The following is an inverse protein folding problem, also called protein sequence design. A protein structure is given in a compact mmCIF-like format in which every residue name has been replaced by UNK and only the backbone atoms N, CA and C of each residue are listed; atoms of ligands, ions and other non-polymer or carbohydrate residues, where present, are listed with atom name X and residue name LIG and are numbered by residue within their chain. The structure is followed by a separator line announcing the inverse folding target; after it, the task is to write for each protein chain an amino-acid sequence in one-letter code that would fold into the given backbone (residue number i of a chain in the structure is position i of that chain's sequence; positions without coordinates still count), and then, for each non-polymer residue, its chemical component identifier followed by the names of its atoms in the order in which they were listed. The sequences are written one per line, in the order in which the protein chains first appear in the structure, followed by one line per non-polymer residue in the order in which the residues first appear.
data_IF_924497143224
#
_entry.id   IF_924497143224
#
_cell.length_a   1.000
_cell.length_b   1.000
_cell.length_c   1.000
_cell.angle_alpha   90.00
_cell.angle_beta   90.00
_cell.angle_gamma   90.00
#
_symmetry.space_group_name_H-M   'P 1'
#
loop_
_entity.id
_entity.type
_entity.pdbx_description
1 polymer ?
#
# COMPACT_ATOMS: atom_id res chain seq x y z
N UNK A 1 6.42 -8.05 3.98
CA UNK A 1 7.17 -8.43 2.45
C UNK A 1 7.40 -7.04 1.73
N UNK A 2 8.52 -7.31 0.93
CA UNK A 2 8.81 -6.59 0.01
C UNK A 2 9.08 -7.17 -1.15
N UNK A 3 8.28 -6.59 -2.44
CA UNK A 3 8.90 -6.57 -3.45
C UNK A 3 9.34 -5.64 -4.58
N UNK A 4 10.20 -6.03 -5.73
CA UNK A 4 10.83 -5.06 -6.17
C UNK A 4 9.83 -5.03 -8.11
N UNK A 5 9.23 -3.90 -8.42
CA UNK A 5 8.68 -3.89 -9.74
C UNK A 5 9.71 -4.24 -10.89
N UNK A 6 10.85 -4.79 -10.29
CA UNK A 6 11.78 -5.48 -11.29
C UNK A 6 13.58 -5.48 -10.81
N UNK A 7 14.65 -6.17 -11.15
CA UNK A 7 15.57 -6.47 -10.80
C UNK A 7 16.90 -4.89 -10.24
N UNK A 8 17.30 -4.75 -9.61
CA UNK A 8 18.37 -3.67 -9.26
C UNK A 8 17.31 -2.48 -8.91
N UNK A 9 15.93 -2.09 -8.42
CA UNK A 9 15.41 -1.22 -8.00
C UNK A 9 15.72 -1.06 -6.62
N UNK A 10 16.53 -1.60 -5.72
CA UNK A 10 16.82 -1.19 -4.41
C UNK A 10 16.01 -2.05 -3.27
N UNK A 11 14.98 -3.02 -4.30
CA UNK A 11 13.92 -3.88 -2.70
C UNK A 11 14.87 -4.79 -1.75
N UNK A 12 16.01 -5.45 -2.37
CA UNK A 12 17.06 -6.19 -1.45
C UNK A 12 17.63 -5.54 -0.12
N UNK A 13 17.89 -4.47 -0.51
CA UNK A 13 18.79 -3.45 0.64
C UNK A 13 17.27 -2.67 1.24
N UNK A 14 16.33 -2.58 0.88
CA UNK A 14 14.81 -2.22 1.69
C UNK A 14 14.58 -2.91 2.87
N UNK A 15 14.31 -4.49 1.82
CA UNK A 15 14.10 -5.43 2.68
C UNK A 15 14.80 -5.72 4.07
N UNK A 16 16.23 -5.62 3.95
CA UNK A 16 17.03 -5.77 5.05
C UNK A 16 17.45 -4.62 5.46
N UNK A 17 16.89 -3.29 5.47
CA UNK A 17 17.01 -2.35 6.46
C UNK A 17 15.47 -2.17 7.00
N UNK A 18 14.70 -3.05 6.88
CA UNK A 18 13.52 -2.90 7.20
C UNK A 18 13.27 -4.86 8.13
N UNK A 19 14.17 -5.60 8.13
CA UNK A 19 14.11 -6.78 8.67
C UNK A 19 13.57 -8.32 8.53
N UNK A 20 12.58 -7.52 6.94
CA UNK A 20 11.63 -8.42 6.63
C UNK A 20 12.06 -9.21 5.33
N UNK A 21 11.08 -10.21 4.96
CA UNK A 21 11.26 -10.77 4.00
C UNK A 21 10.94 -10.32 2.17
N UNK A 22 12.04 -10.82 0.96
CA UNK A 22 11.54 -10.19 -0.12
C UNK A 22 11.34 -11.04 -1.12
N UNK A 23 9.99 -10.82 -1.61
CA UNK A 23 9.64 -11.54 -3.05
C UNK A 23 10.57 -11.50 -3.73
N UNK A 24 10.34 -12.44 -4.96
CA UNK A 24 11.39 -12.47 -6.52
C UNK A 24 10.78 -10.87 -6.94
N UNK A 25 11.42 -10.86 -8.18
CA UNK A 25 11.38 -9.07 -8.44
C UNK A 25 10.30 -9.46 -9.86
N UNK A 26 9.30 -8.15 -10.15
CA UNK A 26 8.36 -8.79 -11.47
C UNK A 26 7.81 -9.35 -11.12
N UNK A 27 7.78 -10.28 -9.95
CA UNK A 27 6.31 -11.00 -9.33
C UNK A 27 5.05 -10.75 -9.07
N UNK A 28 4.05 -10.27 -10.07
CA UNK A 28 3.47 -9.94 -9.47
C UNK A 28 2.12 -10.35 -7.94
N UNK A 29 3.03 -10.74 -7.38
CA UNK A 29 2.22 -11.31 -5.87
C UNK A 29 1.93 -10.41 -4.83
N UNK A 30 1.27 -10.88 -3.51
CA UNK A 30 1.03 -9.42 -2.75
C UNK A 30 2.43 -9.27 -2.06
N UNK A 31 2.34 -7.76 -1.52
CA UNK A 31 3.30 -7.61 -0.62
C UNK A 31 2.84 -6.37 -0.23
N UNK A 32 3.36 -5.87 0.91
CA UNK A 32 3.08 -5.07 1.90
C UNK A 32 3.83 -3.52 1.25
N UNK A 33 5.36 -3.56 0.80
CA UNK A 33 5.80 -3.11 0.06
C UNK A 33 6.13 -3.23 -1.11
N UNK A 34 6.29 -2.21 -2.41
CA UNK A 34 6.21 -2.28 -3.56
C UNK A 34 7.20 -1.11 -3.70
N UNK A 35 8.87 -1.76 -4.20
CA UNK A 35 9.82 -0.89 -4.73
C UNK A 35 10.20 -0.68 -6.30
N UNK A 36 9.96 0.86 -6.47
CA UNK A 36 10.48 1.18 -7.92
C UNK A 36 11.28 2.01 -7.59
N UNK A 37 12.08 2.14 -9.08
CA UNK A 37 12.81 3.41 -9.11
C UNK A 37 12.25 4.50 -9.83
N UNK A 38 12.53 5.76 -9.50
CA UNK A 38 11.78 7.17 -9.85
C UNK A 38 12.05 7.22 -11.65
N UNK A 39 11.78 6.05 -12.51
CA UNK A 39 11.72 6.13 -13.88
C UNK A 39 10.57 5.78 -14.97
N UNK A 40 10.12 6.62 -15.50
CA UNK A 40 8.63 6.16 -15.96
C UNK A 40 8.67 5.04 -16.14
N UNK A 41 9.52 4.16 -16.39
CA UNK A 41 9.78 2.65 -17.50
C UNK A 41 9.09 2.09 -15.60
N UNK A 42 10.18 2.39 -14.91
CA UNK A 42 9.76 1.70 -13.42
C UNK A 42 8.66 1.76 -12.83
N UNK A 43 7.57 3.09 -12.87
CA UNK A 43 6.38 3.61 -12.41
C UNK A 43 5.60 2.97 -13.05
N UNK A 44 5.49 2.52 -14.32
CA UNK A 44 4.63 1.68 -15.35
C UNK A 44 4.60 0.43 -15.18
N UNK A 45 6.04 -0.28 -14.43
CA UNK A 45 5.38 -1.53 -13.89
C UNK A 45 4.83 -1.88 -12.65
N UNK A 46 5.48 -0.48 -11.52
CA UNK A 46 4.32 -0.59 -10.82
C UNK A 46 3.07 -0.68 -10.93
N UNK A 47 2.31 0.57 -11.55
CA UNK A 47 0.95 0.79 -11.86
C UNK A 47 0.21 -1.00 -12.40
N UNK A 48 1.15 -1.72 -13.09
CA UNK A 48 1.10 -2.80 -13.49
C UNK A 48 0.67 -3.71 -12.31
N UNK A 49 1.53 -3.80 -11.74
CA UNK A 49 1.60 -4.81 -10.09
C UNK A 49 0.23 -4.71 -9.25
N UNK A 50 -0.16 -3.10 -9.50
CA UNK A 50 -1.25 -1.92 -8.47
C UNK A 50 -2.65 -2.80 -8.69
N UNK A 51 -2.38 -2.42 -10.28
CA UNK A 51 -3.42 -3.41 -11.09
C UNK A 51 -4.06 -4.97 -10.65
N UNK A 52 -2.59 -5.76 -10.28
CA UNK A 52 -2.91 -7.57 -11.00
C UNK A 52 -3.10 -7.84 -9.28
N UNK A 53 -2.41 -6.76 -8.22
CA UNK A 53 -2.67 -7.97 -6.39
C UNK A 53 -3.79 -7.40 -6.06
N UNK A 54 -4.57 -6.29 -6.02
CA UNK A 54 -5.89 -5.86 -5.61
C UNK A 54 -6.00 -5.76 -4.23
N UNK A 55 -4.75 -5.63 -3.72
CA UNK A 55 -4.50 -4.92 -2.31
C UNK A 55 -3.71 -3.61 -2.04
N UNK A 56 -3.98 -2.60 -1.06
CA UNK A 56 -3.24 -1.67 -0.81
C UNK A 56 -1.71 -1.87 -0.55
N UNK A 57 -0.57 -1.64 -1.44
CA UNK A 57 0.66 -1.45 -1.02
C UNK A 57 1.18 -0.50 -0.69
N UNK A 58 2.17 -0.36 -0.05
CA UNK A 58 2.90 1.00 -0.01
C UNK A 58 4.06 0.84 -0.82
N UNK A 59 4.25 2.04 -1.68
CA UNK A 59 5.26 2.47 -2.75
C UNK A 59 6.15 3.30 -1.93
N UNK A 60 7.35 2.54 -2.24
CA UNK A 60 8.80 3.13 -1.90
C UNK A 60 9.61 3.40 -3.64
N UNK A 61 9.62 4.69 -3.60
CA UNK A 61 10.22 5.12 -5.25
C UNK A 61 11.54 5.74 -4.60
N UNK A 62 12.60 5.04 -5.00
CA UNK A 62 13.89 5.14 -5.19
C UNK A 62 13.97 6.69 -6.50
N UNK A 63 14.55 7.34 -5.78
CA UNK A 63 14.74 8.95 -6.28
C UNK A 63 16.62 9.06 -6.28
N UNK A 64 16.77 9.31 -7.22
CA UNK A 64 18.41 9.62 -7.50
C UNK A 64 18.68 11.44 -6.91
N UNK A 65 19.98 11.59 -7.29
CA UNK A 65 20.06 13.24 -7.03
C UNK A 65 19.77 14.35 -7.65
N UNK A 66 19.24 13.59 -9.15
CA UNK A 66 18.67 14.46 -10.13
C UNK A 66 16.60 14.52 -9.72
N UNK A 67 16.64 13.69 -8.87
CA UNK A 67 15.07 13.94 -8.84
C UNK A 67 14.03 12.95 -9.33
N UNK A 68 12.93 13.60 -9.58
CA UNK A 68 11.73 12.71 -10.42
C UNK A 68 11.55 13.26 -11.49
N UNK A 69 11.70 12.86 -12.91
CA UNK A 69 11.22 13.43 -14.35
C UNK A 69 9.69 13.36 -13.97
N UNK A 70 9.44 15.06 -15.02
CA UNK A 70 7.89 15.15 -15.10
C UNK A 70 6.89 14.01 -15.36
N UNK A 71 7.10 13.50 -16.32
CA UNK A 71 6.70 11.89 -16.80
C UNK A 71 6.38 10.99 -15.67
N UNK A 72 7.07 10.94 -15.20
CA UNK A 72 7.45 9.94 -13.96
C UNK A 72 6.44 10.47 -12.52
N UNK A 73 6.36 12.02 -12.66
CA UNK A 73 6.07 12.53 -11.66
C UNK A 73 4.17 12.37 -12.01
N UNK A 74 3.67 12.73 -13.03
CA UNK A 74 2.63 12.49 -13.90
C UNK A 74 1.97 11.41 -13.46
N UNK A 75 2.71 10.24 -13.93
CA UNK A 75 2.23 9.07 -13.09
C UNK A 75 2.55 8.46 -12.13
N UNK A 76 2.77 8.77 -10.96
CA UNK A 76 2.97 8.75 -9.76
C UNK A 76 1.46 9.44 -9.28
N UNK A 77 1.62 10.52 -9.90
CA UNK A 77 -0.11 11.45 -9.13
C UNK A 77 -1.35 10.45 -9.69
N UNK A 78 -1.12 9.54 -10.83
CA UNK A 78 -2.24 8.64 -11.56
C UNK A 78 -2.48 7.24 -10.27
N UNK A 79 -1.25 6.84 -9.86
CA UNK A 79 -1.12 5.87 -9.19
C UNK A 79 -1.48 5.84 -7.85
N UNK A 80 -1.08 6.71 -6.80
CA UNK A 80 -1.95 7.92 -5.86
C UNK A 80 -2.99 6.99 -5.18
N UNK A 81 -3.95 7.18 -5.65
CA UNK A 81 -5.39 6.54 -5.41
C UNK A 81 -5.30 5.50 -4.97
N UNK A 82 -4.29 4.66 -6.04
CA UNK A 82 -4.53 2.87 -5.46
C UNK A 82 -3.31 2.60 -4.71
N UNK A 83 -2.60 3.52 -4.06
CA UNK A 83 -1.74 2.88 -3.01
C UNK A 83 -2.08 3.02 -1.60
N UNK A 84 -1.50 1.71 -0.51
CA UNK A 84 -1.79 2.61 0.66
C UNK A 84 -0.97 3.75 0.80
N UNK A 85 0.29 4.27 0.12
CA UNK A 85 1.17 5.22 0.39
C UNK A 85 2.23 5.63 -0.60
N UNK A 86 3.11 6.51 -0.55
CA UNK A 86 4.03 6.79 -1.58
C UNK A 86 5.39 7.18 -0.36
N UNK A 87 5.84 6.88 -0.71
CA UNK A 87 7.34 7.51 -0.21
C UNK A 87 8.66 7.20 -0.76
N UNK A 88 9.41 8.60 -0.74
CA UNK A 88 10.67 8.86 -1.48
C UNK A 88 11.81 8.18 -1.16
N UNK A 89 12.67 7.12 -1.47
CA UNK A 89 13.58 6.37 -0.79
C UNK A 89 14.94 7.20 -1.68
N UNK A 90 15.60 8.09 -0.72
CA UNK A 90 16.47 8.63 -1.20
C UNK A 90 17.87 7.15 -1.97
N UNK A 91 18.64 7.62 -2.97
CA UNK A 91 19.83 6.51 -3.62
C UNK A 91 20.44 6.81 -2.51
N UNK A 92 21.59 5.83 -2.36
CA UNK A 92 22.64 5.62 -1.72
C UNK A 92 23.83 5.72 -3.15
N UNK A 93 24.63 6.50 -3.09
CA UNK A 93 25.48 6.24 -3.81
C UNK A 93 26.65 5.72 -3.59
N UNK A 94 26.91 5.80 -2.50
CA UNK A 94 28.45 4.74 -1.94
C UNK A 94 27.62 3.32 -2.31
N UNK A 95 26.27 2.77 -2.19
CA UNK A 95 26.51 1.29 -2.54
C UNK A 95 27.00 0.83 -3.66
N UNK A 96 27.19 1.61 -4.64
CA UNK A 96 28.11 1.28 -6.10
C UNK A 96 29.46 0.94 -5.91
N UNK A 97 29.90 1.86 -4.41
CA UNK A 97 31.47 1.67 -4.25
C UNK A 97 32.30 0.55 -3.45
N UNK A 98 31.20 0.02 -3.01
CA UNK A 98 31.67 -1.27 -1.66
C UNK A 98 31.19 -2.58 -1.97
N UNK A 99 31.89 -3.28 -1.41
CA UNK A 99 31.98 -4.97 -1.86
C UNK A 99 30.27 -5.67 -1.54
N UNK A 100 30.19 -4.94 -0.02
CA UNK A 100 29.09 -5.24 0.20
C UNK A 100 27.77 -4.43 0.88
N UNK A 101 26.78 -3.62 0.01
CA UNK A 101 25.66 -3.08 -0.08
C UNK A 101 24.66 -3.07 1.65
N UNK A 102 24.87 -4.99 1.31
CA UNK A 102 23.56 -5.51 1.76
C UNK A 102 23.88 -5.90 2.98
N UNK A 103 24.98 -6.07 3.23
CA UNK A 103 25.46 -6.00 4.90
C UNK A 103 25.52 -4.48 5.76
N UNK A 104 25.80 -3.62 5.03
CA UNK A 104 25.52 -2.50 5.26
C UNK A 104 23.67 -1.59 5.37
N UNK A 105 23.24 -1.90 4.28
CA UNK A 105 21.62 -1.74 4.71
C UNK A 105 20.88 -3.21 5.69
N UNK A 106 21.49 -4.32 6.27
CA UNK A 106 21.40 -4.85 7.31
C UNK A 106 21.39 -4.71 8.71
N UNK A 107 22.30 -3.58 8.80
CA UNK A 107 23.07 -2.90 10.22
C UNK A 107 21.86 -2.04 10.44
N UNK A 108 21.55 -1.27 9.48
CA UNK A 108 20.39 -0.58 9.63
C UNK A 108 19.24 -0.86 10.34
N UNK A 109 18.60 -2.44 10.09
CA UNK A 109 17.92 -2.61 11.07
C UNK A 109 18.31 -2.57 12.44
N UNK A 110 19.07 -2.88 12.94
CA UNK A 110 19.35 -2.46 14.37
C UNK A 110 19.97 -1.21 14.96
N UNK A 111 20.18 -0.41 14.23
CA UNK A 111 21.18 0.62 14.42
C UNK A 111 20.18 1.91 15.14
N UNK A 112 20.82 3.09 16.24
CA UNK A 112 19.68 3.42 16.76
C UNK A 112 20.04 4.64 16.01
N UNK A 113 19.77 5.75 15.66
CA UNK A 113 19.25 7.45 14.82
C UNK A 113 21.09 7.72 15.53
N UNK A 114 21.65 7.86 16.39
CA UNK A 114 23.23 8.19 17.17
C UNK A 114 24.08 7.71 16.23
N UNK A 115 23.75 6.61 16.16
CA UNK A 115 25.17 5.19 15.23
C UNK A 115 24.61 5.34 13.73
N UNK A 116 24.00 5.99 13.16
CA UNK A 116 23.46 5.71 12.23
C UNK A 116 24.83 6.75 11.31
N UNK A 117 25.54 6.49 10.45
CA UNK A 117 26.46 7.45 9.60
C UNK A 117 25.90 8.23 8.90
N UNK A 118 26.57 9.37 8.65
CA UNK A 118 25.80 10.85 7.96
C UNK A 118 25.48 10.54 7.10
N UNK A 119 25.59 9.57 5.70
CA UNK A 119 25.66 9.56 4.66
C UNK A 119 24.09 8.59 4.38
N UNK A 120 23.64 8.00 5.50
CA UNK A 120 22.69 7.04 5.48
C UNK A 120 21.36 7.53 6.40
N UNK A 121 21.71 8.85 7.06
CA UNK A 121 20.56 9.59 7.99
C UNK A 121 19.46 9.40 7.00
N UNK A 122 19.73 10.13 5.80
CA UNK A 122 18.26 10.05 5.04
C UNK A 122 17.62 8.91 4.88
N UNK A 123 18.05 7.82 4.22
CA UNK A 123 17.65 6.62 3.98
C UNK A 123 16.98 5.70 5.03
N UNK A 124 17.90 5.68 6.14
CA UNK A 124 17.82 5.40 7.62
C UNK A 124 16.27 5.96 7.94
N UNK A 125 16.02 7.38 8.34
CA UNK A 125 14.98 8.06 8.14
C UNK A 125 13.69 7.58 7.84
N UNK A 126 14.09 7.56 5.93
CA UNK A 126 12.87 6.81 4.87
C UNK A 126 12.83 5.45 5.98
N UNK A 127 13.18 4.82 5.85
CA UNK A 127 13.07 2.83 6.28
C UNK A 127 12.28 2.97 7.74
N UNK A 128 12.80 4.08 8.61
CA UNK A 128 11.90 4.44 9.79
C UNK A 128 10.38 4.94 9.16
N UNK A 129 10.26 5.47 8.65
CA UNK A 129 8.91 6.06 7.87
C UNK A 129 8.67 4.85 7.49
N UNK A 130 8.96 4.25 6.73
CA UNK A 130 8.10 2.94 6.17
C UNK A 130 8.08 2.28 7.21
N UNK A 131 8.68 1.85 8.19
CA UNK A 131 8.42 1.10 9.14
C UNK A 131 7.58 1.03 10.23
N UNK A 132 7.30 2.65 10.32
CA UNK A 132 5.93 3.08 10.93
C UNK A 132 4.76 3.29 10.10
N UNK A 133 4.45 3.24 9.00
CA UNK A 133 3.48 3.19 7.64
C UNK A 133 2.73 1.78 8.18
N UNK A 134 3.99 0.87 7.82
CA UNK A 134 3.62 -0.66 7.76
C UNK A 134 3.17 -0.65 9.51
N UNK A 135 3.54 -0.53 10.58
CA UNK A 135 2.96 -1.07 11.74
C UNK A 135 1.67 0.11 12.30
N UNK A 136 0.96 0.84 11.39
CA UNK A 136 -0.39 1.79 11.55
C UNK A 136 -1.10 0.84 10.34
N UNK A 137 -0.62 0.30 9.11
CA UNK A 137 -1.57 -0.34 8.54
C UNK A 137 -1.73 -1.65 8.78
N UNK A 138 -0.80 -2.62 9.88
CA UNK A 138 -1.05 -3.86 10.11
C UNK A 138 -1.18 -3.77 11.24
N UNK A 139 -1.65 -2.64 12.58
CA UNK A 139 -2.24 -2.78 13.47
C UNK A 139 -3.51 -3.04 13.46
N UNK A 140 -3.69 -3.75 13.60
CA UNK A 140 -5.59 -4.21 13.86
C UNK A 140 -5.93 -3.17 14.74
N UNK A 141 -6.65 -1.99 14.50
CA UNK A 141 -7.65 -1.11 14.91
C UNK A 141 -8.14 -1.88 16.61
N UNK A 142 -7.53 -2.31 17.43
CA UNK A 142 -8.63 -2.08 18.45
C UNK A 142 -9.50 -0.62 18.74
N UNK A 143 -10.17 -0.45 17.81
CA UNK A 143 -11.32 0.06 18.56
C UNK A 143 -12.62 -0.80 18.06
N UNK A 144 -12.99 -1.47 18.75
CA UNK A 144 -14.40 -1.84 19.34
C UNK A 144 -15.20 -0.81 20.04
N UNK A 145 -15.43 0.06 18.84
CA UNK A 145 -16.31 1.25 19.37
C UNK A 145 -17.46 0.42 19.84
N UNK A 146 -18.14 0.11 21.06
CA UNK A 146 -19.32 -0.14 21.07
C UNK A 146 -20.33 0.44 20.19
N UNK A 147 -20.73 -0.28 19.47
CA UNK A 147 -22.62 0.70 18.54
C UNK A 147 -23.04 0.62 19.80
N UNK A 148 -23.96 1.91 19.49
CA UNK A 148 -24.86 2.63 20.12
C UNK A 148 -25.96 1.43 20.74
N UNK A 149 -25.99 1.08 21.62
CA UNK A 149 -27.53 -0.11 21.66
C UNK A 149 -28.72 0.72 20.65
N UNK A 150 -29.26 0.00 19.99
CA UNK A 150 -30.67 0.68 20.00
C UNK A 150 -31.22 0.29 20.90
N UNK A 151 -31.75 1.55 21.45
CA UNK A 151 -32.66 1.63 22.67
C UNK A 151 -34.11 1.10 22.36
N UNK A 152 -34.11 -0.07 22.94
CA UNK A 152 -35.65 -0.63 22.96
C UNK A 152 -36.19 -0.38 23.75
N UNK A 153 -37.54 0.36 23.59
CA UNK A 153 -38.59 -0.16 24.50
C UNK A 153 -40.06 0.59 23.61
N UNK A 154 -41.34 0.57 23.75
CA UNK A 154 -41.87 -1.18 24.32
C UNK A 154 -42.86 -1.45 23.48
N UNK A 155 -42.65 -2.93 23.18
CA UNK A 155 -44.42 -3.23 23.02
C UNK A 155 -45.58 -3.14 23.48
N UNK A 156 -46.60 -2.79 22.49
CA UNK A 156 -47.90 -2.53 22.47
C UNK A 156 -48.92 -3.16 21.61
N UNK A 157 -50.05 -3.89 22.56
CA UNK A 157 -50.33 -5.11 22.16
C UNK A 157 -51.66 -5.08 20.95
N UNK A 158 -51.85 -6.28 20.43
CA UNK A 158 -52.53 -6.96 19.22
C UNK A 158 -54.16 -6.39 19.16
N UNK A 159 -54.30 -6.44 18.22
CA UNK A 159 -55.33 -7.50 17.38
C UNK A 159 -56.63 -6.57 16.92
N UNK A 160 -57.64 -6.82 16.08
CA UNK A 160 -57.72 -8.82 15.74
C UNK A 160 -58.49 -7.67 13.86
N UNK A 161 -58.67 -8.92 13.18
CA UNK A 161 -58.55 -9.03 11.30
C UNK A 161 -59.79 -8.97 11.04
N UNK A 162 -59.78 -8.78 9.34
CA UNK A 162 -60.96 -8.94 8.34
C UNK A 162 -60.45 -8.70 7.04
N UNK A 163 -60.43 -9.18 6.25
CA UNK A 163 -61.06 -10.36 5.34
C UNK A 163 -60.64 -9.98 3.41
N UNK A 164 -59.86 -11.15 3.19
CA UNK A 164 -59.77 -11.05 1.47
C UNK A 164 -60.45 -10.76 -0.21
N UNK A 165 -59.93 -11.27 -0.57
CA UNK A 165 -59.71 -10.51 -2.02
C UNK A 165 -60.94 -10.45 -3.13
N UNK A 166 -61.02 -9.21 -4.08
CA UNK A 166 -61.58 -9.87 -4.83
C UNK A 166 -61.18 -9.15 -6.46
N UNK A 167 -61.04 -10.14 -7.20
CA UNK A 167 -60.20 -10.08 -8.49
C UNK A 167 -61.10 -9.59 -9.59
N UNK A 168 -60.66 -9.66 -11.10
CA UNK A 168 -60.04 -8.47 -11.78
C UNK A 168 -60.48 -7.98 -12.88
N UNK A 169 -60.17 -7.23 -13.81
CA UNK A 169 -60.83 -7.12 -14.96
C UNK A 169 -60.32 -6.40 -15.88
N UNK A 170 -60.10 -7.07 -17.09
CA UNK A 170 -59.44 -7.43 -18.28
C UNK A 170 -59.06 -6.39 -19.14
N UNK A 171 -58.41 -6.78 -20.41
CA UNK A 171 -58.66 -6.22 -21.78
C UNK A 171 -58.61 -4.88 -21.80
N UNK A 172 -58.00 -4.38 -22.90
CA UNK A 172 -58.02 -4.30 -24.37
C UNK A 172 -56.00 -3.66 -24.92
N UNK A 173 -55.23 -4.99 -26.02
CA UNK A 173 -55.64 -4.66 -27.26
C UNK A 173 -54.80 -3.79 -27.99
N UNK A 174 -54.15 -4.67 -28.99
CA UNK A 174 -53.66 -3.91 -30.21
C UNK A 174 -52.01 -3.55 -30.21
N UNK A 175 -50.90 -3.65 -30.81
CA UNK A 175 -50.80 -4.36 -32.21
C UNK A 175 -50.63 -3.90 -33.56
N UNK A 176 -49.94 -4.40 -34.06
CA UNK A 176 -48.95 -4.28 -35.42
C UNK A 176 -47.79 -3.09 -35.26
#
# INVERSE_FOLDING_TARGET
MVSGVAGGVGARTLALALGVGINPPGQHSACDVLVCRGTVHSVGLAERHVATVRRPVLLAVVVDGQGLPFAARAKLKMIAPHVAGMIKVPWVPRWREITDPYAEAARLASSTADEVPKHLRAYHATVMQLAHHLAATLSPAVTAAPAPALGAAPLSPAAPPARPPSHPFRTTAGGH
#
